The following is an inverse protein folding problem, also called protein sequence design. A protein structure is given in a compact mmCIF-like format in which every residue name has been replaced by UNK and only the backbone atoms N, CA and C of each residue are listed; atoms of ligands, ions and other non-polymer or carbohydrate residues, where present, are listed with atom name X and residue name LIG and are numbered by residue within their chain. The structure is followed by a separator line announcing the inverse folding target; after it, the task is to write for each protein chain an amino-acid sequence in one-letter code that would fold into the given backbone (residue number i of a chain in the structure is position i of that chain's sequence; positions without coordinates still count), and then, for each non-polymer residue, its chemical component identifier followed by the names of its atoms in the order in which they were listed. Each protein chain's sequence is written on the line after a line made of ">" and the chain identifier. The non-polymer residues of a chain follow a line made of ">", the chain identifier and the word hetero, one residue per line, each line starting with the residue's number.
data_IF_301534562436
#
_entry.id   IF_301534562436
#
_cell.length_a   1.000
_cell.length_b   1.000
_cell.length_c   1.000
_cell.angle_alpha   90.00
_cell.angle_beta   90.00
_cell.angle_gamma   90.00
#
_symmetry.space_group_name_H-M   'P 1'
#
loop_
_entity.id
_entity.type
_entity.pdbx_description
1 polymer ?
#
# COMPACT_ATOMS: atom_id res chain seq x y z
N UNK A 1 2.96 26.64 -11.04
CA UNK A 1 3.97 26.17 -10.44
C UNK A 1 3.42 24.49 -9.80
N UNK A 2 3.84 23.99 -10.14
CA UNK A 2 3.17 21.95 -9.33
C UNK A 2 3.84 22.40 -8.15
N UNK A 3 2.81 22.43 -6.77
CA UNK A 3 2.60 22.64 -5.39
C UNK A 3 2.66 21.04 -4.78
N UNK A 4 2.31 20.18 -5.54
CA UNK A 4 2.12 19.12 -4.71
C UNK A 4 2.28 17.86 -5.77
N UNK A 5 3.43 17.25 -5.63
CA UNK A 5 3.94 15.69 -5.75
C UNK A 5 3.50 14.69 -5.42
N UNK A 6 2.90 13.35 -5.55
CA UNK A 6 2.26 12.58 -5.42
C UNK A 6 3.34 10.95 -6.00
N UNK A 7 3.64 9.92 -5.22
CA UNK A 7 4.27 8.92 -6.14
C UNK A 7 3.55 7.40 -5.29
N UNK A 8 2.78 6.85 -6.43
CA UNK A 8 1.91 5.71 -6.11
C UNK A 8 2.35 4.57 -7.26
N UNK A 9 2.47 3.43 -6.42
CA UNK A 9 3.05 2.45 -6.89
C UNK A 9 2.56 0.70 -6.46
N UNK A 10 2.55 -0.29 -6.99
CA UNK A 10 2.08 -1.24 -7.01
C UNK A 10 3.43 -2.52 -7.16
N UNK A 11 3.07 -3.56 -6.01
CA UNK A 11 3.94 -4.50 -5.70
C UNK A 11 5.82 -3.94 -6.46
N UNK A 12 6.71 -4.12 -6.94
CA UNK A 12 7.87 -3.73 -6.94
C UNK A 12 7.62 -2.13 -7.37
N UNK A 13 6.69 -1.67 -7.95
CA UNK A 13 6.12 -0.03 -7.86
C UNK A 13 6.04 0.61 -6.33
N UNK A 14 5.32 -0.13 -5.90
CA UNK A 14 5.19 0.40 -4.22
C UNK A 14 6.14 0.25 -3.78
N UNK A 15 7.09 -0.59 -3.80
CA UNK A 15 8.51 -0.57 -3.59
C UNK A 15 9.29 0.30 -3.72
N UNK A 16 9.40 0.73 -4.99
CA UNK A 16 9.63 1.97 -5.49
C UNK A 16 9.52 3.21 -5.27
N UNK A 17 7.91 3.57 -5.14
CA UNK A 17 7.43 4.50 -4.35
C UNK A 17 7.80 4.65 -2.94
N UNK A 18 7.87 3.93 -2.30
CA UNK A 18 8.71 4.03 -1.05
C UNK A 18 10.15 4.75 -0.99
N UNK A 19 10.75 3.57 -1.65
CA UNK A 19 12.33 4.10 -2.05
C UNK A 19 12.73 5.11 -2.23
N UNK A 20 11.80 5.92 -3.19
CA UNK A 20 11.70 7.62 -3.56
C UNK A 20 11.53 8.24 -2.48
N UNK A 21 10.15 8.11 -1.98
CA UNK A 21 10.29 9.08 -0.60
C UNK A 21 11.39 9.31 0.70
N UNK A 22 11.82 7.90 0.55
CA UNK A 22 13.28 7.84 1.51
C UNK A 22 14.30 8.78 0.80
N UNK A 23 14.54 8.84 -0.34
CA UNK A 23 15.44 9.07 -0.81
C UNK A 23 15.18 10.54 -1.15
N UNK A 24 14.24 11.18 -1.48
CA UNK A 24 13.90 12.59 -1.62
C UNK A 24 12.61 12.61 -1.08
N UNK A 25 12.77 12.42 0.04
CA UNK A 25 11.55 13.29 0.73
C UNK A 25 11.07 14.54 0.72
N UNK A 26 11.75 15.75 -0.05
CA UNK A 26 11.93 17.09 0.03
C UNK A 26 10.41 17.30 -0.92
N UNK A 27 10.99 16.41 -2.75
CA UNK A 27 9.90 16.09 -3.33
C UNK A 27 8.34 15.71 -3.74
N UNK A 28 8.23 14.49 -2.13
CA UNK A 28 6.94 14.47 -2.38
C UNK A 28 5.92 14.77 -1.35
N UNK A 29 5.30 15.02 -1.53
CA UNK A 29 3.94 15.57 -0.58
C UNK A 29 3.23 14.03 0.19
N UNK A 30 3.31 13.28 -0.57
CA UNK A 30 3.23 11.76 -0.09
C UNK A 30 3.10 10.90 -1.56
N UNK A 31 3.18 9.61 -0.34
CA UNK A 31 3.33 8.40 -1.11
C UNK A 31 2.20 7.24 -1.26
N UNK A 32 2.10 6.56 -1.86
CA UNK A 32 0.74 5.16 -1.83
C UNK A 32 1.70 4.11 -2.55
N UNK A 33 1.52 3.23 -1.32
CA UNK A 33 2.42 1.82 -1.15
C UNK A 33 1.56 0.76 -1.70
N UNK A 34 1.03 0.11 -2.28
CA UNK A 34 0.40 -1.04 -2.81
C UNK A 34 0.67 -1.95 -3.04
N UNK A 35 0.34 -2.92 -1.84
CA UNK A 35 1.01 -4.07 -2.26
C UNK A 35 2.46 -4.52 -2.61
N UNK A 36 3.34 -3.11 -2.04
CA UNK A 36 4.83 -3.48 -2.23
C UNK A 36 5.62 -3.54 -0.67
N UNK A 37 5.39 -4.33 -0.18
CA UNK A 37 5.99 -4.97 0.80
C UNK A 37 7.39 -4.80 0.97
N UNK A 38 8.24 -3.67 1.43
CA UNK A 38 10.06 -3.98 1.24
C UNK A 38 10.45 -5.21 2.08
N UNK A 39 11.22 -5.42 1.26
CA UNK A 39 12.08 -6.98 1.56
C UNK A 39 12.81 -6.85 3.10
N UNK A 40 12.47 -7.53 3.89
CA UNK A 40 13.29 -7.68 5.15
C UNK A 40 14.44 -7.04 5.22
N UNK A 41 14.70 -6.09 6.27
CA UNK A 41 16.15 -5.48 6.51
C UNK A 41 16.57 -4.30 5.39
N UNK A 42 15.64 -4.25 4.12
CA UNK A 42 15.75 -2.95 3.31
C UNK A 42 14.98 -1.99 3.39
N UNK A 43 13.97 -2.20 4.51
CA UNK A 43 12.95 -1.49 4.53
C UNK A 43 13.40 0.08 4.89
N UNK A 44 12.63 0.86 4.27
CA UNK A 44 13.31 2.84 4.13
C UNK A 44 12.16 3.39 5.52
N UNK A 45 13.08 4.17 5.78
CA UNK A 45 12.11 5.42 6.47
C UNK A 45 12.78 6.53 6.35
N UNK A 46 11.88 8.21 5.71
CA UNK A 46 12.79 9.04 5.02
C UNK A 46 13.07 10.10 6.56
N UNK A 47 14.42 10.72 6.34
CA UNK A 47 14.36 11.48 7.31
C UNK A 47 13.22 12.91 7.10
N UNK A 48 13.02 12.98 6.22
CA UNK A 48 12.01 14.26 6.49
C UNK A 48 10.25 13.68 6.78
N UNK A 49 8.90 14.28 7.35
CA UNK A 49 7.73 13.88 6.91
C UNK A 49 7.31 14.20 5.65
N UNK A 50 7.00 12.72 5.34
CA UNK A 50 6.10 12.88 4.11
C UNK A 50 5.23 11.94 4.33
N UNK A 51 3.81 12.25 3.56
CA UNK A 51 2.56 11.65 3.76
C UNK A 51 2.70 9.71 3.24
N UNK A 52 1.87 9.10 3.69
CA UNK A 52 2.11 7.90 3.55
C UNK A 52 0.86 6.43 3.60
N UNK A 53 0.53 6.18 2.63
CA UNK A 53 -0.19 5.05 2.49
C UNK A 53 0.07 4.00 1.90
N UNK A 54 0.19 3.05 2.99
CA UNK A 54 0.59 1.83 2.20
C UNK A 54 -0.88 0.62 2.56
N UNK A 55 -1.35 -0.16 1.32
CA UNK A 55 -2.02 -1.05 1.19
C UNK A 55 -1.59 -2.38 1.06
N UNK A 56 -2.50 -3.42 1.45
CA UNK A 56 -2.15 -4.93 1.71
C UNK A 56 -3.46 -5.70 1.44
N UNK A 57 -2.80 -6.75 0.82
CA UNK A 57 -4.34 -8.24 1.01
C UNK A 57 -3.61 -8.71 1.81
N UNK A 58 -4.79 -9.26 2.66
CA UNK A 58 -4.35 -10.52 3.82
C UNK A 58 -3.65 -12.01 3.08
N UNK A 59 -4.11 -12.24 1.74
CA UNK A 59 -4.10 -13.36 0.91
C UNK A 59 -3.13 -12.83 -0.11
N UNK A 60 -2.56 -12.03 -0.14
CA UNK A 60 -1.23 -12.14 -0.75
C UNK A 60 -0.29 -13.10 -0.29
N UNK A 61 -0.19 -13.43 -1.40
CA UNK A 61 1.36 -14.78 -1.23
C UNK A 61 2.73 -14.33 -2.19
N UNK A 62 2.36 -13.62 -2.94
CA UNK A 62 3.32 -12.64 -3.74
C UNK A 62 3.96 -11.43 -2.90
N UNK A 63 3.46 -10.36 -2.23
CA UNK A 63 4.68 -9.87 -1.21
C UNK A 63 3.49 -9.49 -0.17
N UNK A 64 3.49 -10.75 0.52
CA UNK A 64 2.47 -10.70 1.79
C UNK A 64 2.47 -9.75 2.72
N UNK A 65 1.93 -9.27 3.29
CA UNK A 65 1.25 -8.13 4.53
C UNK A 65 1.71 -8.44 6.10
N UNK A 66 2.00 -9.63 6.08
CA UNK A 66 1.96 -10.43 7.52
C UNK A 66 3.18 -11.43 7.29
N UNK A 67 3.45 -11.44 8.47
CA UNK A 67 5.21 -12.31 8.32
C UNK A 67 5.12 -13.71 8.49
N UNK A 68 5.02 -13.97 6.75
CA UNK A 68 5.09 -15.21 6.39
C UNK A 68 6.36 -15.55 5.42
N UNK A 69 6.58 -16.26 4.51
CA UNK A 69 7.72 -16.59 3.78
C UNK A 69 6.11 -16.31 2.55
N UNK A 70 6.70 -15.47 1.41
CA UNK A 70 6.39 -15.34 0.05
C UNK A 70 6.56 -16.64 -0.99
N UNK A 71 6.10 -16.48 -1.83
CA UNK A 71 5.74 -17.80 -2.67
C UNK A 71 7.75 -17.95 -3.81
N UNK A 72 7.88 -16.52 -3.50
CA UNK A 72 9.05 -16.64 -4.60
C UNK A 72 10.50 -16.64 -3.21
N UNK A 73 9.88 -17.38 -2.21
CA UNK A 73 11.00 -17.48 -0.79
C UNK A 73 11.47 -16.17 -0.49
N UNK A 74 10.83 -15.07 -0.64
CA UNK A 74 11.55 -14.08 0.63
C UNK A 74 10.59 -13.62 1.55
N UNK A 75 11.51 -12.64 2.51
CA UNK A 75 10.57 -12.37 3.77
C UNK A 75 10.77 -10.77 3.39
N UNK A 76 9.38 -10.40 3.43
CA UNK A 76 8.89 -8.96 3.39
C UNK A 76 8.61 -8.19 4.67
N UNK A 77 8.97 -6.85 5.04
CA UNK A 77 8.82 -6.27 6.57
C UNK A 77 7.24 -6.26 6.27
N UNK A 78 7.02 -6.89 7.32
CA UNK A 78 5.11 -6.92 7.28
C UNK A 78 5.44 -5.19 7.64
N UNK A 79 3.32 -5.21 6.85
CA UNK A 79 2.91 -3.93 7.10
C UNK A 79 2.65 -2.92 7.84
N UNK A 80 2.29 -4.03 9.17
CA UNK A 80 2.19 -3.21 10.96
C UNK A 80 3.35 -2.60 11.25
N UNK A 81 3.98 -3.64 10.94
CA UNK A 81 5.93 -3.02 11.32
C UNK A 81 6.10 -1.52 10.48
N UNK A 82 6.24 -1.45 9.53
CA UNK A 82 6.32 -0.29 8.42
C UNK A 82 5.33 0.82 8.74
N UNK A 83 4.32 0.49 9.15
CA UNK A 83 3.61 1.28 9.86
C UNK A 83 3.86 2.43 11.38
N UNK A 84 4.10 1.17 12.38
CA UNK A 84 4.29 1.59 13.12
C UNK A 84 5.94 2.36 13.23
N UNK A 85 7.01 1.95 12.22
CA UNK A 85 8.50 2.41 12.09
C UNK A 85 8.16 4.00 11.71
N UNK A 86 7.19 4.30 10.95
CA UNK A 86 7.35 5.79 10.50
C UNK A 86 6.56 6.23 11.00
N UNK A 87 5.29 5.63 11.93
CA UNK A 87 4.58 7.09 13.30
C UNK A 87 5.45 6.66 14.20
N UNK A 88 6.39 6.27 14.68
CA UNK A 88 7.21 6.53 15.80
C UNK A 88 8.17 7.51 15.04
N UNK A 89 9.07 6.96 14.16
CA UNK A 89 9.59 8.10 13.58
C UNK A 89 9.47 9.51 13.42
N UNK A 90 7.89 9.81 12.95
CA UNK A 90 7.60 11.06 12.59
C UNK A 90 6.33 11.51 13.78
N UNK A 91 6.88 10.93 14.93
CA UNK A 91 6.53 10.90 16.58
C UNK A 91 4.97 11.44 16.20
N UNK A 92 4.09 10.85 16.25
CA UNK A 92 2.58 10.65 15.95
C UNK A 92 2.12 10.14 16.86
N UNK A 93 1.11 11.21 17.61
CA UNK A 93 0.80 11.49 18.78
C UNK A 93 -0.90 10.92 18.86
N UNK A 94 -1.35 10.19 17.86
CA UNK A 94 -2.78 9.56 17.54
C UNK A 94 -2.50 8.35 16.86
N UNK A 95 -3.51 7.32 17.21
CA UNK A 95 -3.09 6.49 16.61
C UNK A 95 -5.02 5.51 16.36
N UNK A 96 -5.93 5.89 15.05
CA UNK A 96 -7.04 5.12 15.19
C UNK A 96 -6.86 4.13 14.16
N UNK A 97 -8.01 3.32 15.06
CA UNK A 97 -8.00 1.68 14.28
C UNK A 97 -9.49 1.40 13.90
N UNK A 98 -10.10 1.49 13.01
CA UNK A 98 -11.66 1.27 12.52
C UNK A 98 -11.40 -0.29 11.31
N UNK A 99 -12.44 -1.05 11.34
CA UNK A 99 -13.00 -2.22 10.15
C UNK A 99 -14.20 -1.18 9.46
N UNK A 100 -13.99 -1.51 8.38
CA UNK A 100 -15.10 -0.65 7.36
C UNK A 100 -15.54 -1.91 6.10
N UNK A 101 -16.73 -1.95 5.65
CA UNK A 101 -16.91 -2.92 4.89
C UNK A 101 -16.91 -1.38 3.77
N UNK A 102 -16.16 -2.19 2.30
CA UNK A 102 -16.28 -1.12 1.00
C UNK A 102 -16.23 -2.11 -0.36
N UNK A 103 -17.04 -2.66 -0.63
CA UNK A 103 -16.76 -3.83 -1.28
C UNK A 103 -16.34 -5.00 -1.00
N UNK A 104 -15.11 -5.09 0.18
CA UNK A 104 -14.11 -5.55 0.44
C UNK A 104 -14.33 -5.57 1.98
N UNK A 105 -13.70 -6.29 3.29
CA UNK A 105 -13.73 -6.16 4.29
C UNK A 105 -12.21 -5.57 4.81
N UNK A 106 -12.32 -4.67 5.19
CA UNK A 106 -10.83 -3.68 5.23
C UNK A 106 -10.78 -3.41 7.18
N UNK A 107 -9.36 -3.58 7.11
CA UNK A 107 -8.82 -2.94 8.46
C UNK A 107 -8.18 -1.76 8.07
N UNK A 108 -8.52 -0.52 8.98
CA UNK A 108 -7.49 0.39 8.33
C UNK A 108 -7.10 1.25 9.83
N UNK A 109 -5.62 1.71 9.40
CA UNK A 109 -5.12 2.14 10.77
C UNK A 109 -4.46 3.54 10.64
N UNK A 110 -5.33 4.98 10.87
CA UNK A 110 -4.32 6.19 11.07
C UNK A 110 -3.76 6.59 12.06
N UNK A 111 -2.32 6.76 11.59
CA UNK A 111 -1.70 7.83 12.61
C UNK A 111 -1.86 8.94 11.92
N UNK A 112 -1.96 9.65 13.21
CA UNK A 112 -2.12 11.63 12.93
C UNK A 112 -1.32 12.77 14.18
N UNK A 113 -1.97 13.69 13.69
CA UNK A 113 -1.03 14.63 14.59
C UNK A 113 0.55 14.21 14.99
N UNK A 114 1.44 13.91 13.84
CA UNK A 114 2.32 13.66 13.44
C UNK A 114 3.73 15.11 12.99
N UNK A 115 4.96 14.90 13.45
CA UNK A 115 5.62 15.98 12.70
C UNK A 115 5.13 16.95 11.21
N UNK A 116 4.70 17.99 10.81
CA UNK A 116 4.46 18.63 10.08
C UNK A 116 3.01 18.07 9.48
N UNK A 117 2.04 17.75 10.37
CA UNK A 117 1.03 17.64 10.15
C UNK A 117 0.57 16.35 9.03
N UNK A 118 1.65 15.52 9.06
CA UNK A 118 1.58 14.45 8.04
C UNK A 118 0.44 13.40 8.80
N UNK A 119 0.34 12.50 7.67
CA UNK A 119 -0.50 11.40 7.84
C UNK A 119 0.17 10.00 7.74
N UNK A 120 -0.30 8.75 8.75
CA UNK A 120 0.60 7.59 7.85
C UNK A 120 -1.03 6.59 7.99
N UNK A 121 -1.09 5.96 6.66
CA UNK A 121 -2.40 5.45 6.46
C UNK A 121 -1.98 3.73 6.71
N UNK A 122 -2.38 2.70 7.21
CA UNK A 122 -2.38 1.37 6.75
C UNK A 122 -3.61 0.77 6.10
N UNK A 123 -3.75 0.25 5.33
CA UNK A 123 -5.15 -0.49 4.73
C UNK A 123 -4.84 -1.52 4.69
N UNK A 124 -5.69 -2.84 5.17
CA UNK A 124 -5.23 -4.06 5.28
C UNK A 124 -6.89 -4.95 4.71
N UNK A 125 -6.92 -5.39 3.16
CA UNK A 125 -7.95 -5.50 3.04
C UNK A 125 -7.60 -6.92 3.13
N UNK A 126 -9.15 -7.78 4.13
CA UNK A 126 -8.97 -9.05 4.53
C UNK A 126 -9.62 -9.63 3.62
N UNK A 127 -10.38 -9.53 2.48
CA UNK A 127 -10.44 -10.60 1.34
C UNK A 127 -9.07 -10.50 0.08
N UNK A 128 -8.51 -9.48 0.31
CA UNK A 128 -7.84 -9.15 -0.81
C UNK A 128 -6.41 -9.82 -1.26
N UNK A 129 -6.09 -10.44 -1.99
CA UNK A 129 -4.66 -10.87 -2.53
C UNK A 129 -3.45 -9.76 -3.19
N UNK A 130 -2.97 -10.17 -4.20
CA UNK A 130 -1.75 -9.46 -4.78
C UNK A 130 -2.33 -8.18 -6.17
N UNK A 131 -3.18 -7.46 -5.42
CA UNK A 131 -3.90 -7.41 -6.92
C UNK A 131 -3.97 -5.71 -6.54
N UNK A 132 -4.85 -4.72 -7.34
CA UNK A 132 -4.43 -3.42 -6.88
C UNK A 132 -6.50 -3.37 -6.63
N UNK A 133 -6.69 -2.51 -5.77
CA UNK A 133 -7.95 -2.28 -5.12
C UNK A 133 -9.10 -2.16 -6.34
N UNK A 134 -10.21 -2.65 -6.09
CA UNK A 134 -11.01 -3.08 -7.02
C UNK A 134 -10.90 -3.00 -7.83
N UNK A 135 -10.06 -4.36 -8.14
CA UNK A 135 -9.65 -5.62 -9.60
C UNK A 135 -10.69 -6.46 -8.85
N UNK A 136 -11.76 -7.19 -9.85
CA UNK A 136 -12.04 -8.48 -9.12
C UNK A 136 -10.92 -9.55 -9.00
N UNK A 137 -11.39 -10.07 -8.05
CA UNK A 137 -10.71 -11.59 -7.55
C UNK A 137 -10.26 -12.35 -8.97
N UNK A 138 -10.95 -12.30 -9.90
CA UNK A 138 -10.51 -13.57 -10.97
C UNK A 138 -9.87 -13.15 -11.35
N UNK A 139 -9.09 -11.50 -11.70
CA UNK A 139 -7.67 -10.93 -12.27
C UNK A 139 -7.04 -11.19 -11.42
N UNK A 140 -7.22 -10.85 -9.94
CA UNK A 140 -6.07 -11.28 -9.08
C UNK A 140 -5.27 -12.34 -9.34
N UNK A 141 -6.44 -14.05 -9.44
CA UNK A 141 -6.33 -15.02 -9.42
C UNK A 141 -5.10 -15.63 -11.18
N UNK A 142 -5.45 -14.74 -12.23
CA UNK A 142 -5.10 -14.78 -13.18
C UNK A 142 -3.00 -14.30 -13.10
N UNK A 143 -3.13 -13.33 -12.54
CA UNK A 143 -2.18 -12.54 -12.00
C UNK A 143 -1.28 -13.55 -11.06
N UNK A 144 -1.46 -14.17 -10.68
CA UNK A 144 -1.20 -15.53 -9.36
C UNK A 144 -1.09 -16.42 -9.98
N UNK A 145 -1.22 -16.96 -11.33
CA UNK A 145 -0.54 -18.40 -12.18
C UNK A 145 0.51 -18.14 -12.54
N UNK A 146 1.48 -19.02 -12.80
CA UNK A 146 2.61 -19.13 -14.13
C UNK A 146 2.47 -18.42 -14.89
N UNK A 147 2.82 -18.20 -15.50
CA UNK A 147 3.21 -17.76 -17.06
C UNK A 147 2.34 -19.26 -18.35
N UNK A 148 3.11 -20.27 -17.78
CA UNK A 148 2.92 -20.98 -18.88
C UNK A 148 1.42 -21.53 -18.82
N UNK A 149 1.16 -21.53 -18.03
CA UNK A 149 -0.66 -22.22 -17.41
C UNK A 149 -1.83 -21.37 -17.68
N UNK A 150 -1.24 -20.20 -18.04
CA UNK A 150 -2.43 -18.90 -17.77
C UNK A 150 -3.18 -18.89 -18.92
N UNK A 151 -4.73 -19.49 -19.19
CA UNK A 151 -5.48 -19.38 -19.89
C UNK A 151 -6.23 -17.73 -19.89
N UNK A 152 -5.83 -17.27 -20.30
CA UNK A 152 -6.10 -15.70 -20.72
C UNK A 152 -7.49 -15.13 -20.98
N UNK A 153 -7.84 -16.28 -21.96
CA UNK A 153 -9.33 -16.82 -22.08
C UNK A 153 -10.43 -16.17 -21.10
N UNK A 154 -10.08 -16.90 -19.63
CA UNK A 154 -10.68 -17.15 -18.46
C UNK A 154 -10.24 -15.83 -17.73
N UNK A 155 -9.45 -14.75 -17.86
CA UNK A 155 -9.31 -13.75 -17.33
C UNK A 155 -10.02 -12.86 -18.05
N UNK A 156 -10.88 -12.29 -17.45
CA UNK A 156 -11.71 -10.91 -17.71
C UNK A 156 -11.34 -9.86 -17.58
N UNK A 157 -10.10 -8.96 -18.23
CA UNK A 157 -9.43 -7.60 -17.94
C UNK A 157 -10.13 -6.69 -18.23
N UNK A 158 -11.48 -6.30 -18.08
CA UNK A 158 -12.64 -6.05 -17.87
C UNK A 158 -11.95 -4.99 -16.28
N UNK A 159 -11.64 -3.68 -16.63
CA UNK A 159 -11.02 -2.76 -15.62
C UNK A 159 -12.16 -1.85 -15.61
N UNK A 160 -13.53 -2.45 -15.39
CA UNK A 160 -14.27 -1.45 -14.66
C UNK A 160 -14.80 -1.14 -13.46
N UNK A 161 -13.78 -1.71 -12.97
CA UNK A 161 -13.88 -1.04 -11.09
C UNK A 161 -13.08 0.17 -11.09
N UNK A 162 -13.56 0.94 -11.28
CA UNK A 162 -13.03 2.66 -11.10
C UNK A 162 -13.06 2.87 -9.31
N UNK A 163 -13.99 1.94 -8.80
CA UNK A 163 -13.82 2.71 -7.11
C UNK A 163 -12.23 2.72 -6.50
N UNK A 164 -11.49 1.54 -7.00
CA UNK A 164 -10.18 0.91 -6.04
C UNK A 164 -9.50 2.71 -6.82
N UNK A 165 -9.21 3.14 -8.01
CA UNK A 165 -8.58 4.59 -7.89
C UNK A 165 -9.51 5.51 -7.27
N UNK A 166 -10.83 5.73 -7.48
CA UNK A 166 -11.18 6.70 -6.70
C UNK A 166 -11.20 6.67 -4.44
N UNK A 167 -11.32 5.44 -4.85
CA UNK A 167 -10.96 5.23 -3.54
C UNK A 167 -9.53 5.38 -2.89
N UNK A 168 -8.59 5.07 -3.37
CA UNK A 168 -7.08 5.44 -3.42
C UNK A 168 -7.08 7.18 -3.61
N UNK A 169 -7.29 7.78 -4.43
CA UNK A 169 -7.47 9.30 -5.04
C UNK A 169 -8.06 9.90 -3.75
N UNK A 170 -9.54 9.35 -2.85
CA UNK A 170 -9.54 10.40 -2.04
C UNK A 170 -9.54 9.95 -1.13
N UNK A 171 -8.19 8.83 -0.63
CA UNK A 171 -7.59 8.61 0.71
C UNK A 171 -6.27 9.99 0.29
N UNK A 172 -5.39 10.09 -0.74
CA UNK A 172 -4.92 11.46 -0.81
C UNK A 172 -5.39 12.43 -0.76
N UNK A 173 -6.32 13.07 -1.00
CA UNK A 173 -7.43 13.68 -0.46
C UNK A 173 -7.25 14.51 0.92
N UNK A 174 -7.79 13.24 1.80
CA UNK A 174 -7.84 13.10 3.18
C UNK A 174 -6.51 13.69 3.75
N UNK A 175 -4.90 13.61 2.75
CA UNK A 175 -4.01 13.58 3.58
C UNK A 175 -3.99 14.94 2.87
N UNK A 176 -5.06 15.71 2.26
CA UNK A 176 -4.12 17.54 2.11
C UNK A 176 -4.95 18.73 3.20
N UNK A 177 -5.34 17.63 4.79
CA UNK A 177 -5.80 18.87 6.06
C UNK A 177 -4.89 19.04 6.41
#
# INVERSE_FOLDING_TARGET
>A
PIRNIYVLGMSNGGMMAQALACKYPTIFKGVVNVAGMQHKDLSCIPDQPVNFIIYGGINDTVVPPINIKASDGYLYEPMDKTFNAWSEQFECKSIKQSNFNHYDDFEKKIASNCKNNIKIISLLNKDGGHFWPGIDKSVGFCFSQPQSDLDYSKCNFSISNEWGNDFLINLLFDLRG
#
